data_IF_033080002488
#
_entry.id   IF_033080002488
#
_cell.length_a   1.000
_cell.length_b   1.000
_cell.length_c   1.000
_cell.angle_alpha   90.00
_cell.angle_beta   90.00
_cell.angle_gamma   90.00
#
_symmetry.space_group_name_H-M   'P 1'
#
loop_
_entity.id
_entity.type
_entity.pdbx_description
1 polymer ?
#
# COMPACT_ATOMS: atom_id res chain seq x y z
N UNK A 1 -31.88 -20.69 13.28
CA UNK A 1 -31.96 -21.85 12.75
C UNK A 1 -30.25 -21.91 12.08
N UNK A 2 -29.38 -22.62 13.28
CA UNK A 2 -28.21 -22.29 12.78
C UNK A 2 -27.32 -22.94 11.51
N UNK A 3 -26.32 -22.41 11.41
CA UNK A 3 -25.66 -23.01 10.16
C UNK A 3 -24.13 -22.76 11.15
N UNK A 4 -23.63 -23.49 12.18
CA UNK A 4 -22.38 -23.59 12.49
C UNK A 4 -22.12 -24.36 11.03
N UNK A 5 -20.85 -24.39 10.33
CA UNK A 5 -20.03 -25.09 9.45
C UNK A 5 -18.76 -24.09 9.23
N UNK A 6 -17.77 -24.80 9.66
CA UNK A 6 -16.43 -24.34 9.36
C UNK A 6 -16.05 -22.90 9.02
N UNK A 7 -15.71 -22.55 10.41
CA UNK A 7 -14.76 -21.49 10.14
C UNK A 7 -13.12 -22.02 9.79
N UNK A 8 -12.74 -22.01 8.95
CA UNK A 8 -11.25 -23.02 8.02
C UNK A 8 -10.87 -21.39 8.50
N UNK A 9 -9.51 -21.74 8.93
CA UNK A 9 -8.92 -20.25 9.01
C UNK A 9 -8.31 -20.09 7.69
N UNK A 10 -8.90 -19.19 6.78
CA UNK A 10 -8.31 -18.79 5.87
C UNK A 10 -6.94 -18.34 5.88
N UNK A 11 -6.21 -19.32 5.23
CA UNK A 11 -4.91 -19.11 5.29
C UNK A 11 -4.37 -18.73 3.50
N UNK A 12 -3.55 -18.00 3.94
CA UNK A 12 -2.60 -17.57 2.52
C UNK A 12 -1.07 -17.85 2.26
N UNK A 13 -1.44 -18.33 1.16
CA UNK A 13 0.48 -19.03 0.83
C UNK A 13 1.38 -17.85 0.54
N UNK A 14 2.81 -18.22 0.69
CA UNK A 14 3.85 -17.61 0.29
C UNK A 14 3.50 -16.85 -0.29
N UNK A 15 3.27 -17.13 -1.97
CA UNK A 15 3.33 -16.96 -3.10
C UNK A 15 2.08 -15.70 -3.05
N UNK A 16 1.19 -15.82 -2.37
CA UNK A 16 0.13 -14.81 -2.45
C UNK A 16 0.30 -13.96 -1.69
N UNK A 17 1.20 -14.27 -0.49
CA UNK A 17 1.78 -12.69 0.25
C UNK A 17 2.54 -11.77 -0.51
N UNK A 18 3.33 -12.84 -1.59
CA UNK A 18 4.30 -11.45 -2.43
C UNK A 18 3.51 -11.03 -3.33
N UNK A 19 2.54 -11.18 -4.16
CA UNK A 19 1.90 -10.87 -4.81
C UNK A 19 0.75 -9.90 -4.45
N UNK A 20 0.19 -10.13 -3.27
CA UNK A 20 -0.67 -8.96 -2.16
C UNK A 20 0.38 -8.05 -1.64
N UNK A 21 1.73 -8.24 -1.43
CA UNK A 21 2.71 -7.32 -0.99
C UNK A 21 3.05 -6.08 -2.33
N UNK A 22 2.92 -6.52 -3.38
CA UNK A 22 3.35 -6.27 -4.35
C UNK A 22 1.80 -4.81 -5.02
N UNK A 23 1.46 -5.80 -5.07
CA UNK A 23 -0.37 -5.02 -5.10
C UNK A 23 -0.40 -3.54 -4.08
N UNK A 24 -0.02 -4.01 -3.33
CA UNK A 24 -0.20 -3.04 -2.10
C UNK A 24 1.05 -1.69 -2.10
N UNK A 25 2.02 -1.79 -2.86
CA UNK A 25 3.16 -0.92 -3.46
C UNK A 25 2.73 0.01 -4.70
N UNK A 26 1.55 -0.86 -5.57
CA UNK A 26 1.68 -0.47 -6.57
C UNK A 26 0.54 0.55 -6.42
N UNK A 27 -0.59 0.84 -7.22
CA UNK A 27 -1.63 1.83 -7.58
C UNK A 27 -1.14 3.35 -8.48
N UNK A 28 -1.40 4.05 -7.36
CA UNK A 28 -0.73 5.58 -7.98
C UNK A 28 0.47 5.85 -8.24
N UNK A 29 1.44 4.70 -7.58
CA UNK A 29 2.65 4.72 -7.15
C UNK A 29 3.52 4.88 -8.71
N UNK A 30 2.66 3.85 -9.64
CA UNK A 30 3.06 4.14 -11.24
C UNK A 30 3.43 5.35 -11.75
N UNK A 31 2.11 6.49 -10.83
CA UNK A 31 2.37 7.38 -11.80
C UNK A 31 2.66 8.65 -11.21
N UNK A 32 3.14 8.91 -10.27
CA UNK A 32 3.17 9.61 -9.01
C UNK A 32 4.49 9.57 -8.54
N UNK A 33 5.46 10.90 -8.64
CA UNK A 33 6.81 11.27 -8.20
C UNK A 33 6.49 12.23 -6.93
N UNK A 34 6.33 12.07 -5.63
CA UNK A 34 6.05 12.75 -4.63
C UNK A 34 7.24 13.48 -4.24
N UNK A 35 8.54 12.89 -4.13
CA UNK A 35 9.77 13.63 -4.03
C UNK A 35 10.39 14.01 -5.12
N UNK A 36 10.14 14.35 -6.18
CA UNK A 36 10.68 15.06 -7.38
C UNK A 36 10.70 16.84 -7.08
N UNK A 37 10.24 17.23 -6.38
CA UNK A 37 9.95 18.50 -6.53
C UNK A 37 11.42 19.20 -5.27
N UNK A 38 11.62 18.55 -4.14
CA UNK A 38 12.59 18.77 -3.62
C UNK A 38 14.07 17.88 -4.47
N UNK A 39 13.48 16.70 -4.69
CA UNK A 39 15.02 15.79 -5.65
C UNK A 39 15.70 15.98 -6.62
N UNK A 40 14.64 16.80 -7.22
CA UNK A 40 14.73 16.77 -8.80
C UNK A 40 15.05 15.29 -9.49
N UNK A 41 16.62 15.58 -10.39
CA UNK A 41 16.37 14.76 -11.24
C UNK A 41 17.07 13.15 -10.04
N UNK A 42 17.80 13.54 -8.98
CA UNK A 42 17.76 12.30 -8.13
C UNK A 42 16.61 11.89 -7.28
N UNK A 43 15.34 11.90 -7.43
CA UNK A 43 14.29 11.50 -6.94
C UNK A 43 14.34 9.88 -6.94
N UNK A 44 15.28 9.29 -7.73
CA UNK A 44 15.18 7.24 -8.09
C UNK A 44 16.66 7.16 -6.41
N UNK A 45 17.04 7.91 -6.33
CA UNK A 45 17.55 8.28 -4.82
C UNK A 45 16.84 8.05 -3.84
N UNK A 46 16.33 8.86 -3.84
CA UNK A 46 15.28 9.51 -2.64
C UNK A 46 14.63 8.13 -2.72
N UNK A 47 14.22 7.46 -3.59
CA UNK A 47 12.79 6.37 -3.84
C UNK A 47 13.60 5.25 -2.57
N UNK A 48 14.74 4.92 -3.44
CA UNK A 48 15.72 4.01 -2.67
C UNK A 48 16.17 4.14 -1.57
N UNK A 49 16.23 5.25 -0.78
CA UNK A 49 16.26 5.99 0.70
C UNK A 49 14.84 5.23 1.06
N UNK A 50 13.79 5.58 0.91
CA UNK A 50 12.50 5.89 1.18
C UNK A 50 12.10 4.39 1.54
N UNK A 51 12.83 3.46 0.94
CA UNK A 51 12.41 2.10 0.36
C UNK A 51 12.48 1.71 2.21
N UNK A 52 13.33 1.82 2.76
CA UNK A 52 14.08 1.68 4.49
C UNK A 52 12.83 1.32 5.37
N UNK A 53 11.76 2.32 5.19
CA UNK A 53 10.36 2.30 5.95
C UNK A 53 9.68 1.40 5.84
N UNK A 54 9.87 0.28 4.72
CA UNK A 54 8.66 -0.19 4.24
C UNK A 54 8.94 -1.19 5.05
N UNK A 55 10.59 -1.62 5.31
CA UNK A 55 11.09 -2.93 5.85
C UNK A 55 10.61 -2.36 7.06
N UNK A 56 10.98 -1.22 7.93
CA UNK A 56 10.93 -0.72 9.10
C UNK A 56 9.40 -1.32 9.79
N UNK A 57 8.29 -0.57 8.88
CA UNK A 57 6.65 -0.56 9.24
C UNK A 57 6.52 -2.17 9.44
N UNK A 58 7.04 -3.28 7.79
CA UNK A 58 6.76 -4.75 8.13
C UNK A 58 7.41 -4.79 9.70
N UNK A 59 8.60 -5.09 9.66
CA UNK A 59 9.59 -5.73 10.82
C UNK A 59 8.79 -5.58 12.32
N UNK A 60 8.29 -4.02 12.47
CA UNK A 60 8.02 -3.19 13.56
C UNK A 60 6.73 -4.11 13.80
N UNK A 61 5.67 -4.56 13.35
CA UNK A 61 4.75 -5.32 13.89
C UNK A 61 4.80 -6.93 13.29
N UNK A 62 6.17 -6.82 13.00
CA UNK A 62 5.91 -8.80 13.24
C UNK A 62 6.65 -9.31 13.93
N UNK A 63 7.10 -8.11 15.25
CA UNK A 63 7.59 -8.19 16.21
C UNK A 63 6.60 -8.69 17.36
N UNK A 64 5.64 -8.14 17.30
CA UNK A 64 4.46 -8.19 18.72
C UNK A 64 3.80 -9.80 18.08
N UNK A 65 3.44 -9.54 16.84
CA UNK A 65 2.65 -10.73 16.09
C UNK A 65 3.67 -11.87 15.94
N UNK A 66 4.59 -12.44 15.93
CA UNK A 66 5.32 -13.00 15.97
C UNK A 66 5.85 -13.94 17.87
N UNK A 67 5.00 -13.15 18.84
CA UNK A 67 4.83 -13.72 20.27
C UNK A 67 3.55 -14.06 20.30
N UNK A 68 2.67 -13.70 19.28
CA UNK A 68 1.62 -13.78 19.17
C UNK A 68 0.89 -14.57 17.86
N UNK A 69 1.47 -16.09 17.47
CA UNK A 69 0.80 -16.45 16.66
C UNK A 69 -0.51 -16.95 16.45
N UNK A 70 -0.96 -16.25 15.19
CA UNK A 70 -2.69 -16.71 15.05
C UNK A 70 -3.08 -15.53 15.42
N UNK A 71 -2.79 -14.80 16.51
CA UNK A 71 -3.47 -13.81 16.52
C UNK A 71 -3.70 -12.64 15.41
N UNK A 72 -4.78 -11.59 15.76
CA UNK A 72 -4.44 -10.62 14.84
C UNK A 72 -4.03 -9.32 15.73
N UNK A 73 -3.60 -8.22 15.26
CA UNK A 73 -2.89 -7.27 15.73
C UNK A 73 -3.99 -6.83 17.10
N UNK A 74 -5.50 -6.27 16.42
CA UNK A 74 -6.67 -5.94 16.94
C UNK A 74 -6.23 -6.93 18.60
N UNK A 75 -6.58 -8.12 18.65
CA UNK A 75 -6.58 -9.32 19.19
C UNK A 75 -5.25 -9.07 20.38
N UNK A 76 -4.11 -8.57 19.86
CA UNK A 76 -2.77 -8.78 20.56
C UNK A 76 -3.44 -7.35 21.42
N UNK A 77 -3.55 -6.20 20.88
CA UNK A 77 -3.70 -4.85 21.54
C UNK A 77 -4.67 -4.91 22.52
N UNK A 78 -5.71 -5.52 22.58
CA UNK A 78 -6.70 -5.97 23.16
C UNK A 78 -6.22 -6.94 25.04
N UNK A 79 -5.64 -7.91 23.96
CA UNK A 79 -5.04 -8.78 25.46
C UNK A 79 -4.30 -7.98 26.42
N UNK A 80 -3.39 -7.57 25.93
CA UNK A 80 -2.21 -6.71 26.57
C UNK A 80 -1.97 -5.81 26.82
N UNK A 81 -2.74 -4.73 26.62
CA UNK A 81 -3.44 -3.34 27.07
C UNK A 81 -4.92 -2.53 27.07
N UNK A 82 -5.24 -3.84 27.72
CA UNK A 82 -6.72 -4.01 27.21
C UNK A 82 -7.64 -3.21 26.63
N UNK A 83 -9.34 -3.34 26.84
CA UNK A 83 -10.04 -3.02 25.93
C UNK A 83 -10.33 -1.27 25.82
N UNK A 84 -10.14 -0.76 27.06
CA UNK A 84 -10.17 0.74 26.49
C UNK A 84 -8.68 1.29 25.77
N UNK A 85 -6.62 1.26 26.25
CA UNK A 85 -6.30 1.30 25.77
C UNK A 85 -5.99 0.54 24.01
N UNK A 86 -6.17 -0.75 24.38
CA UNK A 86 -6.13 -1.56 22.66
C UNK A 86 -7.61 -1.01 22.02
N UNK A 87 -8.20 -0.38 22.12
CA UNK A 87 -9.42 0.07 21.21
C UNK A 87 -9.38 1.41 21.20
N UNK A 88 -8.87 2.48 21.38
CA UNK A 88 -8.07 3.86 20.79
C UNK A 88 -7.22 3.38 19.55
N UNK A 89 -5.98 2.31 19.37
CA UNK A 89 -5.36 2.42 18.92
C UNK A 89 -5.76 1.59 17.75
N UNK A 90 -6.81 0.58 18.28
CA UNK A 90 -7.54 0.42 17.01
C UNK A 90 -8.32 1.04 16.53
N UNK A 91 -8.97 2.04 16.85
CA UNK A 91 -9.49 3.12 16.37
C UNK A 91 -8.63 3.99 14.99
N UNK A 92 -7.34 4.52 16.09
CA UNK A 92 -6.90 4.56 15.25
C UNK A 92 -6.10 4.29 14.20
N UNK A 93 -6.15 2.90 14.13
CA UNK A 93 -5.37 2.11 12.99
C UNK A 93 -6.62 2.62 12.02
N UNK A 94 -8.04 2.02 12.39
CA UNK A 94 -9.39 2.25 11.66
C UNK A 94 -9.06 3.54 10.93
N UNK A 95 -8.65 4.78 11.33
CA UNK A 95 -8.81 6.01 10.58
C UNK A 95 -7.89 6.02 10.03
N UNK A 96 -6.42 5.40 9.98
CA UNK A 96 -5.57 5.44 9.46
C UNK A 96 -6.00 4.78 7.81
N UNK A 97 -6.17 3.64 8.15
CA UNK A 97 -6.89 2.93 7.09
C UNK A 97 -7.64 3.44 5.85
N UNK A 98 -9.20 4.34 7.02
CA UNK A 98 -10.15 4.68 6.14
C UNK A 98 -9.89 6.08 5.40
N UNK A 99 -8.67 6.76 5.91
CA UNK A 99 -8.34 8.09 5.47
C UNK A 99 -7.57 7.60 3.85
N UNK A 100 -6.55 6.54 4.07
CA UNK A 100 -5.44 5.98 2.90
C UNK A 100 -7.13 5.41 2.06
N UNK A 101 -7.65 4.90 2.19
CA UNK A 101 -9.43 4.31 1.27
C UNK A 101 -9.68 5.76 0.31
N UNK A 102 -9.68 6.89 1.48
CA UNK A 102 -9.93 7.59 0.59
C UNK A 102 -9.50 8.56 -0.71
N UNK A 103 -7.70 8.32 0.01
CA UNK A 103 -6.65 8.84 -0.64
C UNK A 103 -6.80 7.47 -2.11
N UNK A 104 -6.85 6.52 -2.24
CA UNK A 104 -6.99 5.34 -3.30
C UNK A 104 -8.19 6.20 -4.34
N UNK A 105 -9.14 6.21 -3.35
CA UNK A 105 -10.39 6.27 -4.29
C UNK A 105 -10.00 7.83 -4.91
N UNK A 106 -9.75 8.50 -4.18
CA UNK A 106 -9.17 10.34 -4.87
C UNK A 106 -8.35 10.17 -5.95
N UNK A 107 -7.08 8.65 -5.89
CA UNK A 107 -6.60 8.76 -7.18
C UNK A 107 -7.49 8.22 -8.82
N UNK A 108 -8.29 7.59 -7.88
CA UNK A 108 -9.09 6.98 -9.46
C UNK A 108 -9.97 7.92 -9.94
N UNK A 109 -10.40 8.59 -8.74
CA UNK A 109 -11.19 9.82 -9.36
C UNK A 109 -10.86 10.69 -10.49
N UNK A 110 -9.25 11.58 -9.21
CA UNK A 110 -9.00 12.61 -10.61
C UNK A 110 -8.47 12.31 -12.00
N UNK A 111 -8.03 11.28 -11.86
CA UNK A 111 -7.23 10.63 -12.75
C UNK A 111 -8.07 10.30 -13.63
N UNK A 112 -9.50 9.19 -13.63
CA UNK A 112 -10.51 8.78 -14.32
C UNK A 112 -10.80 10.36 -14.94
N UNK A 113 -10.64 11.65 -14.28
CA UNK A 113 -11.66 12.40 -14.57
C UNK A 113 -10.68 13.16 -15.80
N UNK A 114 -9.14 12.94 -15.63
CA UNK A 114 -8.21 13.54 -16.58
C UNK A 114 -8.31 12.60 -17.51
N UNK A 115 -7.60 11.05 -17.97
CA UNK A 115 -8.08 10.23 -18.73
C UNK A 115 -8.96 10.17 -19.85
N UNK A 116 -9.91 10.22 -18.75
CA UNK A 116 -11.58 9.74 -19.53
C UNK A 116 -12.75 10.94 -19.23
N UNK A 117 -12.47 11.94 -19.82
CA UNK A 117 -13.07 13.61 -19.46
C UNK A 117 -14.30 13.50 -19.44
N UNK A 118 -15.09 12.38 -20.79
CA UNK A 118 -16.40 11.45 -20.87
C UNK A 118 -17.23 11.10 -19.87
N UNK A 119 -16.44 10.49 -18.80
CA UNK A 119 -17.09 9.64 -17.85
C UNK A 119 -16.99 10.55 -16.50
N UNK A 120 -17.94 10.80 -15.58
CA UNK A 120 -18.24 11.01 -14.36
C UNK A 120 -17.61 10.54 -13.50
N UNK A 121 -16.48 11.02 -12.46
CA UNK A 121 -15.36 10.87 -11.51
C UNK A 121 -16.34 9.73 -10.86
N UNK A 122 -17.32 9.80 -10.13
CA UNK A 122 -18.51 8.94 -9.03
C UNK A 122 -18.42 7.66 -9.94
N UNK A 123 -18.43 7.52 -11.33
CA UNK A 123 -18.88 6.14 -12.15
C UNK A 123 -17.59 5.74 -11.43
N UNK A 124 -16.30 6.16 -11.71
CA UNK A 124 -14.90 5.37 -11.40
C UNK A 124 -15.19 4.79 -9.63
N UNK A 125 -15.82 5.67 -8.26
CA UNK A 125 -15.96 5.21 -7.56
C UNK A 125 -16.54 4.07 -7.20
N UNK A 126 -17.95 4.10 -7.85
CA UNK A 126 -18.86 2.77 -8.00
C UNK A 126 -18.41 1.81 -8.58
N UNK A 127 -16.88 1.85 -9.48
CA UNK A 127 -16.72 0.76 -9.79
C UNK A 127 -15.85 -0.21 -9.02
N UNK A 128 -15.38 0.39 -8.44
CA UNK A 128 -14.32 0.49 -7.37
C UNK A 128 -14.93 0.32 -6.24
N UNK A 129 -16.05 0.69 -5.40
CA UNK A 129 -16.60 0.19 -4.26
C UNK A 129 -17.32 -0.98 -4.49
N UNK A 130 -18.25 -1.22 -5.69
CA UNK A 130 -19.20 -2.56 -5.73
C UNK A 130 -18.64 -3.91 -5.64
N UNK A 131 -17.38 -3.88 -6.47
CA UNK A 131 -16.52 -4.98 -6.52
C UNK A 131 -16.03 -5.16 -5.51
N UNK A 132 -14.61 -4.52 -4.66
CA UNK A 132 -14.53 -4.32 -3.55
C UNK A 132 -15.66 -5.29 -2.45
N UNK A 133 -16.59 -4.27 -2.28
CA UNK A 133 -17.82 -5.29 -1.42
C UNK A 133 -18.43 -6.69 -1.69
N UNK A 134 -18.44 -6.59 -2.90
CA UNK A 134 -18.74 -8.34 -3.16
C UNK A 134 -17.33 -9.25 -2.66
N UNK A 135 -15.96 -8.57 -3.29
CA UNK A 135 -14.92 -9.47 -2.85
C UNK A 135 -14.31 -10.07 -1.17
N UNK A 136 -14.73 -8.55 -0.26
CA UNK A 136 -15.08 -8.59 0.72
C UNK A 136 -16.16 -9.89 1.39
N UNK A 137 -17.01 -9.99 1.19
CA UNK A 137 -18.06 -10.90 1.03
C UNK A 137 -17.72 -12.43 1.00
N UNK A 138 -16.65 -12.45 -0.14
CA UNK A 138 -16.73 -14.04 -0.79
C UNK A 138 -15.52 -14.34 0.31
N UNK A 139 -14.57 -13.02 1.09
CA UNK A 139 -13.53 -13.74 2.07
C UNK A 139 -12.09 -13.86 1.42
N UNK A 140 -11.18 -13.60 2.03
CA UNK A 140 -9.84 -13.46 1.86
C UNK A 140 -9.24 -13.84 0.86
N UNK A 141 -9.00 -15.18 0.75
CA UNK A 141 -8.95 -16.66 -0.06
C UNK A 141 -9.25 -16.37 -1.52
N UNK A 142 -10.72 -15.78 -2.11
CA UNK A 142 -11.17 -15.64 -3.30
C UNK A 142 -10.71 -13.81 -3.82
N UNK A 143 -10.66 -13.13 -2.53
CA UNK A 143 -9.22 -12.15 -2.98
C UNK A 143 -7.55 -12.23 -3.64
N UNK A 144 -7.68 -12.78 -3.08
CA UNK A 144 -5.82 -13.61 -2.98
C UNK A 144 -5.77 -14.52 -3.66
N UNK A 145 -6.30 -15.20 -4.22
CA UNK A 145 -6.26 -15.88 -5.78
C UNK A 145 -6.81 -15.04 -6.83
N UNK A 146 -6.83 -14.20 -6.67
CA UNK A 146 -7.68 -12.83 -7.84
C UNK A 146 -5.92 -12.33 -8.13
N UNK A 147 -5.31 -12.07 -6.99
CA UNK A 147 -4.60 -11.13 -7.04
C UNK A 147 -3.06 -12.16 -7.64
N UNK A 148 -3.01 -13.25 -6.97
CA UNK A 148 -2.48 -14.18 -7.07
C UNK A 148 -2.23 -14.55 -8.58
N UNK A 149 -3.41 -14.21 -9.51
CA UNK A 149 -3.41 -14.40 -11.13
C UNK A 149 -2.92 -13.35 -11.69
N UNK A 150 -4.18 -12.05 -10.67
CA UNK A 150 -3.96 -10.65 -12.21
C UNK A 150 -2.34 -10.00 -11.89
N UNK A 151 -1.95 -9.76 -10.96
CA UNK A 151 -0.63 -9.09 -10.12
C UNK A 151 -0.05 -9.15 -11.16
N UNK A 152 0.52 -10.87 -11.44
CA UNK A 152 1.95 -10.86 -12.36
C UNK A 152 1.55 -10.58 -13.14
N UNK A 153 0.13 -10.35 -13.98
CA UNK A 153 0.16 -10.03 -15.74
C UNK A 153 0.46 -8.85 -15.53
N UNK A 154 -0.28 -7.97 -14.38
CA UNK A 154 -0.26 -6.28 -14.78
C UNK A 154 1.40 -6.08 -14.49
N UNK A 155 2.29 -6.52 -13.71
CA UNK A 155 3.56 -6.23 -13.45
C UNK A 155 4.42 -6.80 -14.96
N UNK A 156 3.96 -8.02 -15.61
CA UNK A 156 4.92 -8.22 -16.94
C UNK A 156 4.14 -6.58 -17.53
N UNK A 157 3.10 -6.68 -17.86
CA UNK A 157 2.43 -5.53 -18.86
C UNK A 157 3.19 -4.29 -18.68
N UNK A 158 3.71 -4.14 -17.10
CA UNK A 158 4.09 -2.88 -16.52
C UNK A 158 5.67 -2.95 -17.19
N UNK A 159 6.70 -3.81 -16.90
CA UNK A 159 7.77 -4.09 -17.51
C UNK A 159 8.19 -4.43 -18.75
N UNK A 160 6.76 -4.49 -19.32
CA UNK A 160 7.15 -4.15 -20.82
C UNK A 160 7.07 -2.77 -21.76
N UNK A 161 6.12 -2.00 -20.80
CA UNK A 161 6.16 -0.45 -21.18
C UNK A 161 7.02 -0.15 -20.55
N UNK A 162 8.01 -0.14 -19.67
CA UNK A 162 9.20 0.05 -19.06
C UNK A 162 10.14 -0.68 -19.81
N UNK A 163 10.32 -0.98 -20.52
CA UNK A 163 11.26 -1.32 -21.91
C UNK A 163 11.30 -1.12 -23.06
N UNK A 164 9.71 -0.61 -23.52
CA UNK A 164 9.46 0.13 -24.38
C UNK A 164 9.52 1.58 -24.36
N UNK A 165 9.96 2.29 -23.37
CA UNK A 165 10.56 3.44 -23.15
C UNK A 165 12.12 3.57 -23.33
N UNK A 166 12.70 2.96 -23.36
CA UNK A 166 14.20 3.08 -22.84
C UNK A 166 14.47 3.47 -24.59
N UNK A 167 14.10 3.82 -25.63
CA UNK A 167 14.51 4.39 -26.80
C UNK A 167 14.08 6.14 -26.72
N UNK A 168 12.99 6.08 -25.65
CA UNK A 168 13.02 7.57 -25.35
C UNK A 168 13.95 8.55 -24.46
N UNK A 169 14.96 7.88 -23.81
CA UNK A 169 15.50 7.74 -22.32
C UNK A 169 16.73 8.73 -22.97
N UNK A 170 17.52 10.19 -22.25
CA UNK A 170 18.65 9.95 -22.58
C UNK A 170 19.62 10.23 -21.20
N UNK A 171 20.25 9.15 -21.09
CA UNK A 171 20.97 8.13 -19.87
C UNK A 171 21.88 9.66 -19.59
N UNK A 172 22.54 10.75 -20.48
CA UNK A 172 23.50 11.43 -19.87
C UNK A 172 22.75 12.14 -18.84
N UNK A 173 21.61 12.90 -19.45
CA UNK A 173 20.41 13.70 -17.87
C UNK A 173 20.46 13.23 -16.52
N UNK A 174 21.39 11.91 -16.18
CA UNK A 174 21.91 11.44 -14.83
C UNK A 174 22.09 12.24 -14.44
N UNK A 175 23.09 12.88 -15.23
CA UNK A 175 24.53 13.97 -14.58
C UNK A 175 24.71 14.92 -14.58
N UNK A 176 25.00 15.45 -13.80
CA UNK A 176 26.34 15.10 -12.55
C UNK A 176 24.70 14.50 -11.40
N UNK A 177 25.08 13.34 -10.66
CA UNK A 177 24.53 12.63 -9.69
C UNK A 177 24.62 13.46 -8.37
N UNK A 178 23.67 13.88 -8.01
CA UNK A 178 23.82 14.70 -6.53
C UNK A 178 24.44 15.75 -6.98
N UNK A 179 23.96 16.41 -7.75
CA UNK A 179 24.48 17.89 -8.36
C UNK A 179 24.71 18.52 -7.41
N UNK A 180 23.71 19.00 -6.78
CA UNK A 180 22.98 19.52 -5.12
C UNK A 180 23.88 19.35 -3.87
N UNK A 181 24.24 17.96 -3.94
CA UNK A 181 24.21 16.68 -2.69
C UNK A 181 23.85 16.26 -2.40
N UNK A 182 23.90 15.75 -1.41
CA UNK A 182 22.61 14.92 -0.24
C UNK A 182 21.16 15.42 0.09
N UNK A 183 21.36 16.30 0.47
CA UNK A 183 19.78 17.61 1.41
C UNK A 183 18.70 17.36 0.43
N UNK A 184 18.92 17.73 -1.02
CA UNK A 184 17.64 17.82 -1.44
C UNK A 184 17.53 16.04 -1.58
N UNK A 185 18.19 15.31 -1.98
CA UNK A 185 17.89 13.59 -1.75
C UNK A 185 17.10 13.36 -0.55
N UNK A 186 17.66 13.36 0.83
CA UNK A 186 17.05 13.07 1.67
C UNK A 186 15.69 13.88 1.80
N UNK A 187 15.26 14.99 1.29
CA UNK A 187 14.16 15.86 1.33
C UNK A 187 13.12 15.39 0.65
N UNK A 188 13.48 14.93 -0.57
CA UNK A 188 12.47 14.16 -1.68
C UNK A 188 12.38 12.74 -1.07
N UNK A 189 13.29 11.84 -0.24
CA UNK A 189 12.71 10.33 0.67
C UNK A 189 11.43 10.47 1.20
N UNK A 190 11.27 12.20 1.86
CA UNK A 190 10.47 12.07 3.01
C UNK A 190 8.71 11.83 2.41
N UNK A 191 8.53 12.48 1.33
CA UNK A 191 7.22 12.39 1.03
C UNK A 191 7.40 10.39 -0.12
N UNK A 192 8.72 10.11 -0.47
CA UNK A 192 8.47 8.79 -1.22
C UNK A 192 8.11 7.63 0.47
N UNK A 193 8.63 8.10 1.42
CA UNK A 193 8.73 7.63 2.27
C UNK A 193 7.73 7.03 3.22
N UNK A 194 6.65 7.78 3.36
CA UNK A 194 4.83 7.70 3.11
C UNK A 194 4.04 6.84 1.95
N UNK A 195 4.62 7.45 0.62
CA UNK A 195 4.29 6.99 -0.26
C UNK A 195 5.18 6.87 -1.64
N UNK A 196 5.14 5.05 -1.73
CA UNK A 196 3.80 4.12 -1.25
C UNK A 196 4.78 3.43 -0.26
N UNK A 197 5.81 3.80 0.70
CA UNK A 197 6.09 2.84 1.57
C UNK A 197 5.91 2.53 2.69
N UNK A 198 5.42 3.69 3.48
CA UNK A 198 4.57 3.63 4.92
C UNK A 198 3.18 2.89 4.58
N UNK A 199 2.52 3.06 3.88
CA UNK A 199 1.56 2.38 3.22
C UNK A 199 0.97 1.18 2.99
N UNK A 200 2.35 0.25 3.12
CA UNK A 200 2.36 -1.08 2.88
C UNK A 200 1.81 -1.97 4.17
N UNK A 201 1.44 -0.78 5.75
CA UNK A 201 1.14 -1.35 6.83
C UNK A 201 0.36 -1.94 6.87
N UNK A 202 -1.23 -2.57 6.15
CA UNK A 202 -2.06 -3.32 5.32
C UNK A 202 -1.14 -5.02 5.43
N UNK A 203 -0.68 -4.68 4.87
CA UNK A 203 0.58 -6.30 4.64
C UNK A 203 1.10 -6.97 6.19
N UNK A 204 0.81 -5.89 6.99
CA UNK A 204 0.97 -6.63 8.46
C UNK A 204 0.17 -7.37 9.65
N UNK A 205 -1.29 -6.71 8.55
CA UNK A 205 -2.17 -7.03 9.36
C UNK A 205 -2.74 -8.75 8.82
N UNK A 206 -2.07 -9.14 7.59
CA UNK A 206 -2.45 -10.19 7.10
C UNK A 206 -1.44 -11.08 7.24
N UNK A 207 -0.18 -11.13 8.21
CA UNK A 207 0.11 -12.14 9.38
C UNK A 207 -0.47 -13.30 9.77
N UNK A 208 -1.90 -12.41 10.17
CA UNK A 208 -2.54 -13.77 11.13
C UNK A 208 -3.17 -14.83 10.13
N UNK A 209 -2.88 -14.50 8.71
CA UNK A 209 -3.68 -15.76 8.17
C UNK A 209 -2.31 -16.57 7.46
N UNK A 210 -1.40 -16.03 7.72
CA UNK A 210 0.16 -16.90 7.45
C UNK A 210 0.22 -18.59 8.26
N UNK A 211 0.78 -19.50 8.16
CA UNK A 211 1.10 -20.15 9.11
C UNK A 211 1.89 -20.08 10.26
N UNK A 212 1.09 -20.41 11.13
CA UNK A 212 2.10 -19.92 12.20
C UNK A 212 3.34 -20.98 12.94
N UNK A 213 3.61 -21.67 12.17
CA UNK A 213 5.05 -22.57 12.65
C UNK A 213 6.61 -21.64 12.61
N UNK A 214 7.71 -21.87 13.10
CA UNK A 214 8.50 -21.14 12.92
C UNK A 214 9.08 -20.79 11.34
N UNK A 215 8.83 -21.76 10.51
CA UNK A 215 9.14 -22.08 9.49
C UNK A 215 8.16 -20.70 8.48
N UNK A 216 6.47 -20.54 8.74
CA UNK A 216 5.93 -19.68 8.46
C UNK A 216 6.28 -18.07 9.13
N UNK A 217 7.03 -18.18 10.20
CA UNK A 217 7.12 -16.65 10.77
C UNK A 217 8.25 -16.25 9.97
N UNK A 218 9.01 -17.14 9.86
CA UNK A 218 10.62 -16.83 9.05
C UNK A 218 10.05 -16.12 7.69
N UNK A 219 9.16 -16.98 6.67
CA UNK A 219 8.85 -16.81 5.59
C UNK A 219 7.87 -15.47 5.40
N UNK A 220 6.96 -15.07 6.34
CA UNK A 220 6.34 -14.33 5.75
C UNK A 220 7.42 -13.09 5.53
N UNK A 221 8.48 -12.81 6.69
CA UNK A 221 9.29 -11.59 6.53
C UNK A 221 10.01 -11.85 4.88
N UNK A 222 10.45 -12.99 4.31
CA UNK A 222 11.28 -13.13 3.21
C UNK A 222 10.32 -12.85 2.09
N UNK A 223 9.39 -13.66 1.82
CA UNK A 223 8.28 -13.04 0.98
C UNK A 223 7.80 -11.65 0.89
N UNK A 224 7.81 -11.00 1.82
CA UNK A 224 7.43 -9.54 1.75
C UNK A 224 8.22 -8.75 1.89
N UNK A 225 9.90 -9.09 2.06
CA UNK A 225 11.20 -8.29 1.99
C UNK A 225 11.34 -8.53 0.13
N UNK A 226 11.19 -9.40 -0.14
CA UNK A 226 11.53 -9.84 -1.44
C UNK A 226 10.49 -8.78 -2.70
N UNK A 227 9.36 -8.64 -2.15
CA UNK A 227 8.10 -7.77 -2.93
C UNK A 227 8.18 -6.63 -2.69
N UNK A 228 9.43 -6.39 -1.66
CA UNK A 228 9.44 -4.68 -1.41
C UNK A 228 10.61 -4.46 -2.65
N UNK A 229 11.51 -5.18 -2.43
CA UNK A 229 12.65 -5.14 -2.97
C UNK A 229 12.09 -4.96 -4.63
N UNK A 230 11.48 -5.90 -5.39
CA UNK A 230 10.70 -6.11 -6.44
C UNK A 230 10.33 -4.71 -6.85
N UNK A 231 9.30 -4.43 -6.11
CA UNK A 231 8.42 -3.13 -6.28
C UNK A 231 9.35 -1.92 -6.09
N UNK A 232 10.32 -2.02 -5.43
CA UNK A 232 11.79 -0.50 -4.79
C UNK A 232 12.54 -0.68 -6.51
N UNK A 233 12.64 -1.61 -7.25
CA UNK A 233 13.19 -1.94 -8.33
C UNK A 233 12.38 -0.94 -9.44
N UNK A 234 11.02 -1.87 -9.53
CA UNK A 234 10.41 -1.00 -10.49
C UNK A 234 9.57 0.41 -10.55
N UNK A 235 9.99 0.82 -9.49
CA UNK A 235 9.35 1.92 -9.17
C UNK A 235 10.74 3.41 -8.95
N UNK A 236 11.68 2.49 -8.42
CA UNK A 236 13.22 2.96 -8.82
C UNK A 236 13.49 3.39 -10.57
N UNK A 237 13.08 2.11 -11.34
CA UNK A 237 13.09 2.29 -12.65
C UNK A 237 12.36 3.33 -13.60
N UNK A 238 11.17 3.76 -12.89
CA UNK A 238 10.42 4.58 -13.30
C UNK A 238 10.29 5.35 -13.19
N UNK A 239 11.34 6.14 -11.81
CA UNK A 239 11.81 7.60 -11.35
C UNK A 239 12.74 7.75 -12.53
N UNK A 240 14.04 6.85 -12.27
CA UNK A 240 14.73 7.07 -13.60
C UNK A 240 14.10 7.27 -14.82
N UNK A 241 13.42 6.56 -15.47
CA UNK A 241 13.04 6.81 -17.06
C UNK A 241 12.51 8.44 -16.78
N UNK A 242 11.40 8.60 -16.01
CA UNK A 242 10.79 10.11 -15.89
C UNK A 242 12.63 11.05 -15.80
N UNK A 243 12.96 10.72 -14.87
CA UNK A 243 14.30 11.60 -15.16
C UNK A 243 14.94 11.93 -16.03
N UNK A 244 15.22 10.95 -16.65
CA UNK A 244 16.10 10.75 -17.94
C UNK A 244 15.29 11.06 -19.18
N UNK A 245 14.11 11.06 -19.50
CA UNK A 245 12.94 11.51 -20.58
C UNK A 245 12.99 13.22 -20.45
N UNK A 246 12.69 13.83 -19.53
CA UNK A 246 12.70 15.10 -19.44
C UNK A 246 13.62 15.99 -19.21
N UNK A 247 13.41 16.88 -19.47
CA UNK A 247 14.33 18.45 -18.38
C UNK A 247 13.97 18.96 -17.17
N UNK A 248 14.58 18.91 -16.46
CA UNK A 248 14.35 19.14 -15.21
C UNK A 248 12.88 20.06 -14.60
N UNK A 249 13.12 21.18 -15.36
CA UNK A 249 11.98 22.21 -15.23
C UNK A 249 10.94 21.47 -16.14
N UNK A 250 10.74 20.94 -17.07
CA UNK A 250 9.64 19.97 -17.47
C UNK A 250 9.23 18.96 -16.12
N UNK A 251 9.85 18.21 -15.69
CA UNK A 251 9.46 17.10 -14.90
C UNK A 251 8.68 18.32 -13.51
N UNK A 252 9.07 18.94 -12.83
CA UNK A 252 8.92 19.75 -12.28
C UNK A 252 7.63 20.13 -12.12
N UNK A 253 6.67 20.54 -13.45
CA UNK A 253 5.67 21.21 -14.08
C UNK A 253 4.62 19.52 -14.58
N UNK A 254 5.06 18.53 -14.88
CA UNK A 254 4.60 17.48 -14.88
C UNK A 254 3.54 16.66 -13.31
N UNK A 255 1.92 16.90 -13.73
CA UNK A 255 1.48 16.20 -12.66
C UNK A 255 1.36 14.67 -12.57
N UNK A 256 1.75 14.14 -13.68
CA UNK A 256 1.82 12.27 -13.73
C UNK A 256 3.18 12.04 -14.71
N UNK A 257 3.87 12.58 -14.26
CA UNK A 257 5.59 12.58 -15.29
C UNK A 257 5.73 10.83 -15.72
N UNK A 258 5.51 9.25 -15.03
CA UNK A 258 5.84 8.39 -16.27
C UNK A 258 4.54 8.29 -17.07
N UNK A 259 3.19 8.72 -16.75
CA UNK A 259 1.93 8.42 -17.40
C UNK A 259 2.72 9.71 -18.85
N UNK A 260 2.76 10.39 -18.95
CA UNK A 260 3.73 11.42 -19.55
C UNK A 260 4.60 10.86 -20.33
N UNK A 261 5.21 10.09 -19.96
CA UNK A 261 6.29 9.31 -20.69
C UNK A 261 6.03 8.01 -21.62
N UNK A 262 4.87 7.27 -20.83
CA UNK A 262 4.05 6.23 -21.59
C UNK A 262 3.59 6.58 -23.05
N UNK A 263 2.71 7.93 -23.02
CA UNK A 263 2.11 8.83 -24.32
C UNK A 263 3.24 9.26 -25.12
N UNK A 264 4.71 9.27 -24.81
CA UNK A 264 5.69 9.81 -25.83
C UNK A 264 6.32 8.06 -26.93
N UNK A 265 5.52 7.14 -26.24
CA UNK A 265 6.16 5.53 -26.75
C UNK A 265 5.24 5.71 -28.21
N UNK A 266 5.88 5.52 -29.46
CA UNK A 266 5.65 5.33 -30.69
C UNK A 266 6.01 4.12 -31.08
N UNK A 267 5.51 2.86 -31.59
CA UNK A 267 6.16 1.69 -31.94
C UNK A 267 5.84 1.55 -33.44
N UNK A 268 6.76 1.94 -33.99
CA UNK A 268 5.98 2.26 -35.95
C UNK A 268 5.18 3.12 -36.40
N UNK A 269 4.40 2.39 -37.36
CA UNK A 269 2.99 3.14 -37.53
C UNK A 269 1.78 2.49 -37.39
N UNK A 270 1.88 1.27 -35.92
CA UNK A 270 1.20 0.17 -35.52
C UNK A 270 0.46 0.70 -34.61
N UNK A 271 1.37 0.79 -33.28
CA UNK A 271 0.82 1.36 -32.17
C UNK A 271 1.21 2.61 -31.70
N UNK A 272 -0.06 3.70 -31.91
CA UNK A 272 -0.02 4.72 -31.73
C UNK A 272 -0.36 4.90 -29.50
N UNK A 273 -0.86 4.35 -29.25
CA UNK A 273 -1.43 4.53 -28.34
C UNK A 273 -0.97 3.32 -27.20
N UNK A 274 -0.41 3.21 -25.93
CA UNK A 274 -0.33 2.69 -24.76
C UNK A 274 -0.52 2.75 -23.96
N UNK A 275 -0.96 3.89 -23.63
CA UNK A 275 -2.05 4.51 -22.22
C UNK A 275 -3.12 3.58 -22.15
N UNK A 276 -3.75 2.75 -22.95
CA UNK A 276 -4.63 1.39 -21.93
C UNK A 276 -3.97 0.79 -21.38
N UNK A 277 -2.55 0.37 -21.69
CA UNK A 277 -1.67 -0.56 -21.03
C UNK A 277 -1.82 0.15 -19.57
N UNK A 278 -1.44 1.08 -19.72
CA UNK A 278 -1.08 1.80 -17.91
C UNK A 278 -1.80 1.82 -17.28
N UNK A 279 -3.14 2.34 -18.01
CA UNK A 279 -4.68 2.62 -17.32
C UNK A 279 -4.85 1.21 -16.77
N UNK A 280 -4.55 0.15 -17.36
CA UNK A 280 -4.68 -1.13 -16.86
C UNK A 280 -4.20 -1.45 -15.96
N UNK A 281 -3.09 -1.23 -15.44
CA UNK A 281 -1.88 -1.19 -14.73
C UNK A 281 -2.34 -0.48 -13.53
N UNK A 282 -2.34 1.08 -13.81
CA UNK A 282 -2.92 1.60 -12.92
C UNK A 282 -3.84 0.78 -11.83
N UNK A 283 -5.35 0.76 -12.62
CA UNK A 283 -6.76 0.97 -12.24
C UNK A 283 -6.78 -0.76 -11.36
N UNK A 284 -5.76 -1.61 -12.29
CA UNK A 284 -5.67 -3.47 -11.61
C UNK A 284 -4.84 -2.92 -10.34
N UNK A 285 -3.96 -2.64 -9.78
CA UNK A 285 -2.89 -2.46 -9.03
C UNK A 285 -4.19 -1.74 -7.79
N UNK A 286 -4.46 -0.69 -8.30
CA UNK A 286 -5.06 0.76 -7.24
C UNK A 286 -6.39 -0.38 -6.74
N UNK A 287 -7.00 -0.76 -6.98
CA UNK A 287 -7.94 -2.05 -6.89
C UNK A 287 -7.60 -2.82 -5.80
N UNK A 288 -6.59 -3.63 -6.04
CA UNK A 288 -6.27 -4.67 -5.24
C UNK A 288 -5.51 -3.54 -3.72
N UNK A 289 -5.01 -2.72 -4.38
CA UNK A 289 -4.30 -2.15 -2.96
C UNK A 289 -5.70 -1.07 -1.82
N UNK A 290 -7.11 -1.27 -2.86
CA UNK A 290 -8.05 -0.41 -2.29
C UNK A 290 -8.72 -1.68 -1.57
N UNK A 291 -8.93 -2.78 -2.24
CA UNK A 291 -9.61 -3.79 -1.69
C UNK A 291 -8.73 -4.83 -0.49
N UNK A 292 -7.41 -4.75 -0.28
CA UNK A 292 -6.63 -5.31 0.79
C UNK A 292 -6.53 -3.82 2.12
N UNK A 293 -6.92 -2.61 1.55
CA UNK A 293 -6.78 -1.63 2.65
C UNK A 293 -7.98 -1.54 3.58
N UNK A 294 -9.00 -2.07 2.44
CA UNK A 294 -10.64 -2.79 2.87
C UNK A 294 -11.12 -3.02 3.96
N UNK A 295 -10.44 -4.53 3.69
CA UNK A 295 -10.93 -5.60 4.40
C UNK A 295 -10.56 -5.46 5.23
N UNK A 296 -8.92 -5.05 5.58
CA UNK A 296 -8.57 -4.76 6.98
C UNK A 296 -9.31 -4.07 7.91
N UNK A 297 -10.01 -2.90 7.47
CA UNK A 297 -10.69 -2.32 8.08
C UNK A 297 -12.20 -2.78 8.32
N UNK A 298 -12.78 -3.65 7.97
CA UNK A 298 -13.74 -4.45 8.17
C UNK A 298 -13.66 -5.63 9.20
N UNK A 299 -12.12 -5.88 9.17
CA UNK A 299 -11.78 -7.52 10.21
C UNK A 299 -11.27 -6.81 11.55
N UNK A 300 -10.85 -5.48 11.67
CA UNK A 300 -10.67 -4.53 12.70
C UNK A 300 -11.82 -4.52 13.85
N UNK A 301 -12.78 -4.08 12.59
CA UNK A 301 -14.18 -4.10 13.38
C UNK A 301 -14.72 -5.12 13.77
N UNK A 302 -14.63 -6.11 12.95
CA UNK A 302 -15.51 -7.66 13.57
C UNK A 302 -14.28 -7.86 14.56
N UNK A 303 -12.96 -8.02 15.06
CA UNK A 303 -12.17 -8.76 15.67
C UNK A 303 -12.56 -7.36 17.34
N UNK A 304 -12.74 -6.37 17.18
CA UNK A 304 -12.86 -5.44 17.82
C UNK A 304 -14.01 -5.52 19.35
N UNK A 305 -14.83 -5.49 18.18
CA UNK A 305 -16.84 -5.52 18.56
C UNK A 305 -16.60 -7.52 19.18
N UNK A 306 -15.69 -7.96 18.64
CA UNK A 306 -16.40 -10.04 18.60
C UNK A 306 -17.63 -9.89 18.26
N UNK A 307 -17.76 -9.47 17.17
CA UNK A 307 -19.71 -9.47 16.77
C UNK A 307 -19.47 -9.80 15.05
N UNK A 308 -20.36 -10.27 13.90
CA UNK A 308 -20.35 -10.67 12.98
C UNK A 308 -19.00 -11.23 12.19
N UNK A 309 -18.65 -11.32 10.86
CA UNK A 309 -17.62 -11.39 10.17
C UNK A 309 -17.68 -10.18 9.74
N UNK A 310 -16.36 -10.09 8.80
CA UNK A 310 -15.74 -8.87 7.64
C UNK A 310 -16.54 -8.79 6.81
N UNK A 311 -17.15 -9.73 6.26
CA UNK A 311 -18.29 -9.44 4.99
C UNK A 311 -19.44 -8.50 5.41
N UNK A 312 -20.08 -8.57 7.36
CA UNK A 312 -21.35 -8.20 7.79
C UNK A 312 -21.07 -6.48 7.57
N UNK A 313 -19.69 -6.34 7.78
CA UNK A 313 -19.29 -4.68 7.72
C UNK A 313 -18.46 -3.99 6.54
N UNK A 314 -19.22 -5.23 5.10
CA UNK A 314 -18.80 -4.65 3.69
C UNK A 314 -19.45 -2.96 3.62
N UNK A 315 -20.33 -3.22 3.27
CA UNK A 315 -21.35 -2.42 2.76
C UNK A 315 -21.46 -1.17 3.64
N UNK A 316 -21.49 -1.36 4.55
CA UNK A 316 -21.08 0.25 6.11
C UNK A 316 -20.15 1.10 5.94
N UNK A 317 -19.03 0.01 6.03
CA UNK A 317 -17.87 0.71 5.36
C UNK A 317 -17.25 1.53 3.88
N UNK A 318 -18.06 0.70 2.85
CA UNK A 318 -17.60 0.90 1.50
C UNK A 318 -18.71 2.29 1.62
N UNK A 319 -19.75 2.68 1.42
CA UNK A 319 -20.55 3.90 1.79
C UNK A 319 -20.14 5.22 2.47
N UNK A 320 -19.55 4.37 3.81
CA UNK A 320 -19.16 5.49 4.45
C UNK A 320 -17.28 6.13 3.89
N UNK A 321 -16.50 5.49 3.20
CA UNK A 321 -15.17 5.73 2.25
C UNK A 321 -15.90 6.83 1.10
N UNK A 322 -16.81 5.97 0.58
CA UNK A 322 -17.35 6.89 -0.88
C UNK A 322 -18.22 7.91 -0.40
N UNK A 323 -18.67 8.15 0.56
CA UNK A 323 -19.99 9.44 0.84
C UNK A 323 -18.42 10.26 1.35
N UNK A 324 -17.64 9.94 2.22
CA UNK A 324 -16.83 10.80 2.97
C UNK A 324 -15.41 11.58 1.82
N UNK A 325 -15.45 10.17 1.12
CA UNK A 325 -13.98 10.53 0.06
C UNK A 325 -14.08 12.79 -0.54
N UNK A 326 -15.15 12.64 -1.17
CA UNK A 326 -15.65 13.73 -1.85
C UNK A 326 -14.97 15.21 -0.69
N UNK A 327 -15.73 14.85 0.41
CA UNK A 327 -15.62 15.57 1.64
C UNK A 327 -14.12 16.05 2.58
N UNK A 328 -13.31 14.80 2.50
CA UNK A 328 -11.70 14.78 2.50
C UNK A 328 -10.69 15.05 1.77
N UNK A 329 -11.21 14.92 0.85
CA UNK A 329 -10.31 15.24 -0.93
C UNK A 329 -11.12 15.84 -1.76
N UNK A 330 -11.51 17.28 -1.55
CA UNK A 330 -12.30 18.01 -2.56
C UNK A 330 -11.36 18.32 -3.83
N UNK A 331 -10.26 18.48 -3.75
CA UNK A 331 -9.67 18.53 -4.86
C UNK A 331 -7.84 17.95 -4.85
N UNK A 332 -7.85 18.06 -6.11
CA UNK A 332 -6.61 17.03 -6.46
C UNK A 332 -5.50 17.47 -6.21
N UNK A 333 -5.00 18.76 -5.48
CA UNK A 333 -3.69 19.28 -4.61
C UNK A 333 -3.90 18.72 -3.56
N UNK A 334 -4.75 18.30 -2.52
CA UNK A 334 -5.01 17.35 -1.40
C UNK A 334 -4.21 16.58 -1.05
N UNK A 335 -4.15 15.59 -2.26
CA UNK A 335 -3.55 14.13 -2.25
C UNK A 335 -2.22 14.76 -2.11
N UNK A 336 -1.36 15.42 -3.10
CA UNK A 336 0.09 15.95 -2.40
C UNK A 336 0.09 16.32 -1.37
N UNK A 337 -0.36 17.78 -0.75
CA UNK A 337 0.13 18.30 0.10
C UNK A 337 -0.12 17.49 1.39
N UNK A 338 -1.10 16.69 1.50
CA UNK A 338 -1.64 15.49 2.29
C UNK A 338 -0.72 14.50 2.73
N UNK A 339 0.19 14.21 1.36
CA UNK A 339 1.57 12.93 1.73
C UNK A 339 2.47 13.26 3.29
N UNK A 340 3.09 14.62 3.19
CA UNK A 340 3.62 14.83 4.75
C UNK A 340 2.96 14.63 5.78
N UNK A 341 1.84 15.37 5.79
CA UNK A 341 1.22 15.63 7.10
C UNK A 341 0.66 14.36 7.44
N UNK A 342 0.13 13.51 6.58
CA UNK A 342 -0.71 12.41 6.89
C UNK A 342 0.65 10.98 7.27
N UNK A 343 1.81 11.46 7.08
CA UNK A 343 3.01 10.50 7.30
C UNK A 343 3.17 11.06 8.70
N UNK A 344 3.63 12.13 9.25
CA UNK A 344 3.57 12.33 10.30
C UNK A 344 2.92 12.11 11.37
N UNK A 345 1.79 12.33 11.04
CA UNK A 345 0.51 12.03 12.33
C UNK A 345 0.90 10.42 12.46
N UNK A 346 0.78 9.57 11.39
CA UNK A 346 0.83 8.48 11.18
C UNK A 346 2.17 7.25 11.90
N UNK A 347 3.26 8.29 12.11
CA UNK A 347 4.48 7.70 12.79
C UNK A 347 4.07 7.01 13.47
N UNK A 348 3.58 6.52 14.81
CA UNK A 348 3.39 6.20 16.53
C UNK A 348 2.75 4.83 16.14
N UNK A 349 1.81 5.08 14.86
CA UNK A 349 1.68 3.38 14.16
C UNK A 349 2.96 2.64 13.45
N UNK A 350 3.74 3.48 12.63
CA UNK A 350 4.83 2.59 11.87
C UNK A 350 5.56 2.19 12.83
N UNK A 351 6.13 2.57 13.88
CA UNK A 351 7.22 2.22 14.65
C UNK A 351 7.05 2.02 16.43
N UNK A 352 6.73 3.14 17.14
CA UNK A 352 6.35 3.14 18.85
C UNK A 352 5.36 2.19 18.79
N UNK A 353 4.06 1.99 18.15
CA UNK A 353 2.99 1.53 18.84
C UNK A 353 3.41 -0.07 18.89
N UNK A 354 3.82 -0.52 17.85
CA UNK A 354 3.77 -2.26 17.90
C UNK A 354 5.36 -2.05 18.64
N UNK A 355 6.18 -1.31 18.71
CA UNK A 355 7.25 -1.61 19.30
C UNK A 355 6.76 -1.67 21.30
N UNK A 356 6.16 -0.82 21.75
CA UNK A 356 5.70 -0.83 22.87
C UNK A 356 5.20 -2.08 23.00
N UNK A 357 4.11 -2.30 22.18
CA UNK A 357 3.24 -3.83 22.56
C UNK A 357 4.48 -4.61 22.45
N UNK A 358 5.33 -4.90 21.79
CA UNK A 358 6.42 -5.82 21.54
C UNK A 358 6.72 -6.33 23.22
N UNK A 359 7.30 -4.75 23.42
CA UNK A 359 8.28 -4.89 25.03
C UNK A 359 6.57 -5.13 26.12
N UNK A 360 6.13 -4.79 25.97
CA UNK A 360 4.85 -4.96 27.06
C UNK A 360 4.55 -6.91 26.60
N UNK A 361 4.21 -7.42 25.60
CA UNK A 361 4.03 -8.62 25.88
C UNK A 361 5.23 -9.50 26.27
N UNK A 362 6.75 -8.99 25.94
CA UNK A 362 8.17 -9.93 26.61
C UNK A 362 7.66 -9.52 28.25
N UNK A 363 7.56 -8.49 28.18
CA UNK A 363 7.63 -8.47 29.91
C UNK A 363 6.73 -9.36 30.84
N UNK A 364 5.66 -9.31 29.86
CA UNK A 364 4.39 -9.73 30.64
C UNK A 364 4.31 -11.25 30.94
N UNK A 365 5.29 -12.29 29.33
CA UNK A 365 5.22 -13.33 29.10
C UNK A 365 7.00 -13.95 30.42
N UNK A 366 7.32 -13.15 30.46
CA UNK A 366 8.93 -13.41 31.31
C UNK A 366 7.96 -13.70 33.04
N UNK A 367 6.82 -12.39 33.45
CA UNK A 367 6.59 -12.50 34.74
C UNK A 367 5.60 -13.87 34.94
N UNK A 368 4.99 -15.01 33.64
CA UNK A 368 4.27 -15.83 33.99
C UNK A 368 5.40 -16.95 34.06
N UNK A 369 6.29 -17.20 33.48
CA UNK A 369 7.24 -17.55 33.60
C UNK A 369 8.23 -17.92 35.09
N UNK A 370 8.23 -17.36 36.02
CA UNK A 370 8.62 -16.76 37.25
C UNK A 370 7.87 -18.06 37.94
N UNK A 371 8.56 -19.39 38.36
CA UNK A 371 7.95 -19.89 39.54
C UNK A 371 7.27 -19.18 40.48
N UNK A 372 6.15 -19.48 40.96
CA UNK A 372 5.58 -19.01 41.96
C UNK A 372 6.50 -19.96 43.32
N UNK A 373 7.49 -19.35 44.07
CA UNK A 373 8.26 -19.50 45.13
C UNK A 373 9.67 -20.39 45.37
N UNK A 374 10.46 -19.51 45.83
CA UNK A 374 10.39 -20.32 46.79
C UNK A 374 10.63 -18.80 48.01
#
# INVERSE_FOLDING_TARGET
MMKTENGEKEFISFRQLFWLTVAQLGGASIIYLPGMIEAGRDVWISNIIASIVGYIVIFSHYLPLSLCPGSSMTKALNTYWGRLLGGLINLYYIFFFFFLCCLIISDVFYFGKITMPETPGYIFIVFFLVPAVYGVKLGLEVVVRLIEFLVPILVIIYCILLLLVLPKLDLQRIFPIMAEGIKPVLAGAIPNMNFPYAQILPVAFYYKHTKANSQGQRNFLNYTFMAIVLSTVLLTFRALSASTAFEEATLKTLTFPPFSLIRMIEVGNVLERLDPLLLAVFYGTTYFKFILTYYIICEIISDYFQVGQPSDFAWPTAIFIGVSMPFLVPRFDIIIETVVPYFLVSLPLFLPIPLLLYITIRIKNRKSQKPVGQ
#
